data_IF_985537293600
#
_entry.id   IF_985537293600
#
_cell.length_a   1.000
_cell.length_b   1.000
_cell.length_c   1.000
_cell.angle_alpha   90.00
_cell.angle_beta   90.00
_cell.angle_gamma   90.00
#
_symmetry.space_group_name_H-M   'P 1'
#
loop_
_entity.id
_entity.type
_entity.pdbx_description
1 polymer ?
#
# COMPACT_ATOMS: atom_id res chain seq x y z
N UNK A 1 -5.47 30.01 -5.88
CA UNK A 1 -4.56 31.15 -6.17
C UNK A 1 -3.72 30.51 -5.57
N UNK A 2 -2.93 30.16 -4.54
CA UNK A 2 -1.77 29.59 -4.18
C UNK A 2 -1.12 28.65 -4.67
N UNK A 3 -1.99 27.66 -4.93
CA UNK A 3 -1.57 26.41 -6.05
C UNK A 3 -0.97 27.01 -7.08
N UNK A 4 -1.08 28.11 -7.71
CA UNK A 4 -0.51 28.66 -9.02
C UNK A 4 0.89 29.47 -8.69
N UNK A 5 1.77 28.86 -7.40
CA UNK A 5 3.07 29.63 -7.09
C UNK A 5 3.65 27.94 -7.28
N UNK A 6 2.47 26.67 -7.35
CA UNK A 6 3.63 25.54 -7.50
C UNK A 6 3.85 25.01 -8.76
N UNK A 7 2.11 25.30 -9.87
CA UNK A 7 1.94 24.75 -10.90
C UNK A 7 1.57 25.73 -11.83
N UNK A 8 2.04 26.96 -12.21
CA UNK A 8 1.53 28.14 -12.70
C UNK A 8 1.36 27.51 -14.13
N UNK A 9 2.46 26.87 -14.64
CA UNK A 9 1.80 26.53 -16.46
C UNK A 9 0.75 25.83 -16.62
N UNK A 10 0.06 24.53 -15.35
CA UNK A 10 -0.78 24.12 -15.75
C UNK A 10 -1.99 24.96 -15.80
N UNK A 11 -2.49 25.85 -14.46
CA UNK A 11 -3.23 26.82 -14.75
C UNK A 11 -3.40 27.84 -15.50
N UNK A 12 -2.24 28.47 -16.53
CA UNK A 12 -2.13 29.00 -17.75
C UNK A 12 -2.77 27.62 -18.59
N UNK A 13 -2.10 26.22 -18.60
CA UNK A 13 -2.67 25.59 -19.92
C UNK A 13 -4.54 25.53 -19.49
N UNK A 14 -5.14 25.13 -18.42
CA UNK A 14 -6.53 25.06 -18.35
C UNK A 14 -7.36 26.48 -18.68
N UNK A 15 -6.90 27.50 -18.71
CA UNK A 15 -7.35 28.76 -19.20
C UNK A 15 -7.12 28.79 -20.93
N UNK A 16 -6.06 28.72 -21.31
CA UNK A 16 -6.46 29.33 -22.83
C UNK A 16 -6.64 27.58 -23.38
N UNK A 17 -7.22 26.10 -22.48
CA UNK A 17 -8.04 25.48 -23.19
C UNK A 17 -9.24 25.80 -23.04
N UNK A 18 -9.96 26.47 -21.82
CA UNK A 18 -11.70 27.02 -21.84
C UNK A 18 -11.66 27.96 -22.78
N UNK A 19 -10.80 29.09 -23.10
CA UNK A 19 -11.08 30.35 -23.79
C UNK A 19 -11.20 29.76 -25.15
N UNK A 20 -10.05 28.23 -25.71
CA UNK A 20 -10.51 27.61 -26.89
C UNK A 20 -11.87 27.01 -27.24
N UNK A 21 -12.67 27.08 -25.58
CA UNK A 21 -13.48 25.67 -25.95
C UNK A 21 -13.91 23.90 -25.73
N UNK A 22 -12.08 23.92 -25.55
CA UNK A 22 -11.67 22.95 -25.33
C UNK A 22 -11.77 22.66 -23.71
N UNK A 23 -13.17 21.77 -23.77
CA UNK A 23 -13.49 21.44 -22.05
C UNK A 23 -13.05 20.25 -21.51
N UNK A 24 -12.54 19.18 -23.13
CA UNK A 24 -11.80 17.96 -22.22
C UNK A 24 -10.31 18.56 -21.67
N UNK A 25 -9.13 18.88 -22.32
CA UNK A 25 -8.32 19.47 -22.30
C UNK A 25 -8.18 19.90 -20.74
N UNK A 26 -9.46 20.86 -20.74
CA UNK A 26 -9.18 22.22 -19.69
C UNK A 26 -9.37 20.70 -18.10
N UNK A 27 -10.49 19.87 -18.42
CA UNK A 27 -11.12 19.28 -17.13
C UNK A 27 -9.25 18.20 -16.76
N UNK A 28 -8.98 17.52 -17.71
CA UNK A 28 -7.72 16.92 -17.72
C UNK A 28 -6.68 17.34 -17.07
N UNK A 29 -6.43 18.57 -17.11
CA UNK A 29 -5.44 18.82 -16.93
C UNK A 29 -5.89 19.23 -15.29
N UNK A 30 -7.14 19.81 -14.95
CA UNK A 30 -7.47 20.00 -13.34
C UNK A 30 -7.80 19.18 -12.92
N UNK A 31 -7.67 18.20 -13.36
CA UNK A 31 -7.89 16.76 -12.66
C UNK A 31 -6.71 16.05 -11.89
N UNK A 32 -5.00 16.00 -13.32
CA UNK A 32 -3.94 16.21 -12.79
C UNK A 32 -3.21 17.07 -11.72
N UNK A 33 -3.61 18.26 -11.40
CA UNK A 33 -3.49 18.78 -9.92
C UNK A 33 -4.29 18.69 -8.83
N UNK A 34 -5.25 17.58 -9.21
CA UNK A 34 -6.04 17.92 -8.37
C UNK A 34 -6.25 17.53 -6.72
N UNK A 35 -5.44 16.27 -6.38
CA UNK A 35 -5.04 15.60 -5.42
C UNK A 35 -4.06 17.05 -4.60
N UNK A 36 -3.04 17.49 -5.30
CA UNK A 36 -2.15 18.11 -4.99
C UNK A 36 -3.09 19.56 -4.24
N UNK A 37 -4.00 20.45 -5.03
CA UNK A 37 -4.81 21.25 -4.64
C UNK A 37 -5.81 20.69 -3.51
N UNK A 38 -6.58 19.96 -2.97
CA UNK A 38 -6.91 19.27 -1.97
C UNK A 38 -6.04 19.37 -0.35
N UNK A 39 -4.96 18.80 -1.32
CA UNK A 39 -3.85 18.98 0.31
C UNK A 39 -3.58 20.15 0.45
N UNK A 40 -3.24 21.30 -0.52
CA UNK A 40 -3.29 22.88 0.00
C UNK A 40 -4.46 22.99 0.32
N UNK A 41 -5.85 22.95 -0.10
CA UNK A 41 -6.98 23.27 0.49
C UNK A 41 -7.70 23.22 2.27
N UNK A 42 -6.79 21.78 2.27
CA UNK A 42 -7.36 20.88 3.65
C UNK A 42 -6.09 21.81 4.67
N UNK A 43 -4.50 22.08 4.00
CA UNK A 43 -3.82 22.58 5.35
C UNK A 43 -3.28 23.69 5.02
N UNK A 44 -3.98 24.78 4.11
CA UNK A 44 -3.61 26.32 3.65
C UNK A 44 -2.44 26.47 3.35
N UNK A 45 -2.40 27.54 2.58
CA UNK A 45 -1.38 27.96 1.66
C UNK A 45 0.06 28.48 2.83
N UNK A 46 0.21 28.28 3.93
CA UNK A 46 0.77 28.62 5.01
C UNK A 46 1.67 27.69 4.79
N UNK A 47 1.34 26.60 5.11
CA UNK A 47 2.00 25.16 5.46
C UNK A 47 2.51 24.49 4.22
N UNK A 48 1.38 24.02 3.64
CA UNK A 48 1.32 23.04 2.59
C UNK A 48 1.79 23.84 1.49
N UNK A 49 1.60 24.32 1.04
CA UNK A 49 2.29 25.29 -0.49
C UNK A 49 3.52 25.81 0.15
N UNK A 50 4.28 26.06 0.88
CA UNK A 50 5.33 26.85 1.72
C UNK A 50 6.02 24.89 1.38
N UNK A 51 5.68 23.94 2.13
CA UNK A 51 6.33 22.96 1.99
C UNK A 51 6.64 22.25 0.64
N UNK A 52 5.73 22.53 -0.47
CA UNK A 52 5.68 22.53 -1.79
C UNK A 52 6.67 23.19 -2.25
N UNK A 53 6.58 24.42 -2.35
CA UNK A 53 7.84 25.16 -2.29
C UNK A 53 9.34 24.56 -2.64
N UNK A 54 9.74 24.49 -1.18
CA UNK A 54 10.05 24.03 0.07
C UNK A 54 11.25 22.74 -0.74
N UNK A 55 10.16 21.70 -1.51
CA UNK A 55 10.42 20.57 -2.38
C UNK A 55 10.81 21.03 -3.59
N UNK A 56 11.16 22.11 -4.05
CA UNK A 56 11.28 22.56 -5.22
C UNK A 56 11.89 23.35 -5.71
N UNK A 57 12.70 23.56 -3.92
CA UNK A 57 14.14 24.27 -4.06
C UNK A 57 14.11 25.56 -3.51
N UNK A 58 12.61 26.10 -3.46
CA UNK A 58 12.17 27.85 -3.00
C UNK A 58 12.14 28.13 -1.59
N UNK A 59 13.05 29.28 -1.40
CA UNK A 59 13.51 29.47 -0.05
C UNK A 59 11.98 30.15 0.01
N UNK A 60 10.92 29.86 1.14
CA UNK A 60 10.18 30.52 1.17
C UNK A 60 9.72 30.90 3.05
N UNK A 61 10.66 30.74 3.99
CA UNK A 61 11.10 30.79 5.13
C UNK A 61 10.15 29.90 5.67
N UNK A 62 9.81 29.96 7.62
CA UNK A 62 8.49 29.38 8.11
C UNK A 62 7.29 29.86 7.65
N UNK A 63 6.12 29.24 8.37
CA UNK A 63 5.02 29.99 8.62
C UNK A 63 5.03 30.86 9.68
N UNK A 64 4.35 32.06 9.57
CA UNK A 64 4.18 32.93 10.99
C UNK A 64 3.46 32.26 12.10
N UNK A 65 3.41 32.14 13.07
CA UNK A 65 2.56 31.97 13.78
C UNK A 65 1.25 32.73 14.02
N UNK A 66 -0.26 32.27 13.98
CA UNK A 66 -0.23 30.80 15.01
C UNK A 66 0.31 29.94 14.18
N UNK A 67 0.27 29.60 12.69
CA UNK A 67 0.65 28.36 11.79
C UNK A 67 2.05 27.86 12.28
N UNK A 68 1.83 26.73 12.54
CA UNK A 68 3.46 25.49 12.72
C UNK A 68 3.81 25.40 11.82
N UNK A 69 4.77 24.79 10.91
CA UNK A 69 5.18 24.46 10.04
C UNK A 69 5.92 22.54 10.22
N UNK A 70 5.49 22.30 11.21
CA UNK A 70 5.74 20.90 11.53
C UNK A 70 4.64 20.91 12.49
N UNK A 71 4.62 19.31 12.81
CA UNK A 71 3.88 18.72 13.77
C UNK A 71 2.41 18.86 13.24
N UNK A 72 1.32 18.35 14.16
CA UNK A 72 -0.33 18.25 13.68
C UNK A 72 -0.74 19.01 12.56
N UNK A 73 0.18 20.28 12.10
CA UNK A 73 -0.23 21.09 11.23
C UNK A 73 -0.02 20.57 9.61
N UNK A 74 0.70 19.83 9.54
CA UNK A 74 0.94 19.16 8.53
C UNK A 74 1.85 17.52 8.30
N UNK A 75 1.21 16.64 8.45
CA UNK A 75 1.32 15.26 8.73
C UNK A 75 2.86 14.36 7.86
N UNK A 76 3.74 13.47 8.00
CA UNK A 76 4.50 13.34 7.16
C UNK A 76 3.77 12.31 6.37
N UNK A 77 3.04 12.01 6.39
CA UNK A 77 2.12 11.44 5.10
C UNK A 77 1.65 12.21 4.55
N UNK A 78 1.28 13.38 4.54
CA UNK A 78 0.64 14.77 3.72
C UNK A 78 1.91 14.95 2.90
N UNK A 79 3.23 15.29 3.60
CA UNK A 79 4.07 15.67 3.07
C UNK A 79 5.07 14.64 1.93
N UNK A 80 4.90 13.20 2.65
CA UNK A 80 5.08 12.38 1.54
C UNK A 80 4.25 12.20 0.42
N UNK A 81 2.97 12.46 0.25
CA UNK A 81 1.98 12.80 -0.54
C UNK A 81 2.33 14.11 -1.93
N UNK A 82 2.22 15.29 -0.97
CA UNK A 82 3.18 16.61 -1.80
C UNK A 82 4.11 15.91 -2.59
N UNK A 83 4.95 15.41 -2.21
CA UNK A 83 6.81 14.62 -3.05
C UNK A 83 6.01 14.18 -4.22
N UNK A 84 5.67 13.16 -3.77
CA UNK A 84 4.85 12.20 -4.56
C UNK A 84 4.04 13.12 -6.11
N UNK A 85 3.25 13.92 -5.69
CA UNK A 85 2.22 14.73 -6.48
C UNK A 85 3.06 15.51 -7.23
N UNK A 86 4.08 16.12 -6.44
CA UNK A 86 5.54 17.05 -7.17
C UNK A 86 6.22 15.90 -8.38
N UNK A 87 6.62 15.03 -7.89
CA UNK A 87 7.45 14.36 -8.65
C UNK A 87 6.48 13.56 -10.16
N UNK A 88 5.15 13.12 -9.67
CA UNK A 88 4.20 12.76 -11.05
C UNK A 88 4.02 13.92 -11.38
N UNK A 89 4.27 15.36 -11.41
CA UNK A 89 3.75 16.38 -11.95
C UNK A 89 5.30 16.87 -12.66
N UNK A 90 6.48 15.97 -12.75
CA UNK A 90 8.15 16.60 -13.48
C UNK A 90 8.15 17.66 -12.60
N UNK A 91 7.30 18.44 -11.49
CA UNK A 91 7.96 19.34 -10.84
C UNK A 91 9.31 19.58 -9.87
N UNK A 92 9.94 17.94 -9.47
CA UNK A 92 10.84 17.45 -8.80
C UNK A 92 11.31 16.62 -9.57
N UNK A 93 12.40 15.53 -9.25
CA UNK A 93 13.22 14.78 -10.33
C UNK A 93 12.41 13.97 -9.15
N UNK A 94 12.09 12.60 -10.30
CA UNK A 94 11.47 10.95 -9.23
C UNK A 94 12.76 10.57 -8.29
N UNK A 95 12.27 10.33 -7.41
CA UNK A 95 13.26 9.92 -6.18
C UNK A 95 13.49 7.80 -7.23
N UNK A 96 14.63 7.42 -7.18
CA UNK A 96 14.95 6.73 -7.86
C UNK A 96 14.34 5.32 -6.34
N UNK A 97 13.14 4.75 -6.68
CA UNK A 97 13.03 3.89 -5.75
C UNK A 97 12.24 2.46 -6.43
N UNK A 98 13.88 1.67 -6.22
CA UNK A 98 13.59 0.06 -6.57
C UNK A 98 12.47 -0.78 -5.48
N UNK A 99 11.30 -1.09 -6.97
CA UNK A 99 10.39 -1.95 -6.31
C UNK A 99 11.50 -3.57 -6.56
N UNK A 100 11.59 -4.09 -5.67
CA UNK A 100 12.37 -5.51 -5.80
C UNK A 100 11.57 -6.14 -5.78
N UNK A 101 10.50 -6.83 -7.32
CA UNK A 101 9.97 -8.02 -6.86
C UNK A 101 10.59 -9.40 -5.87
N UNK A 102 10.00 -10.48 -5.60
CA UNK A 102 10.26 -11.33 -5.12
C UNK A 102 10.63 -12.26 -5.65
N UNK A 103 12.32 -13.12 -5.45
CA UNK A 103 12.99 -13.91 -6.27
C UNK A 103 12.94 -15.22 -6.01
N UNK A 104 12.93 -16.29 -7.01
CA UNK A 104 13.11 -17.59 -6.26
C UNK A 104 12.31 -18.66 -6.58
N UNK A 105 11.85 -19.49 -5.98
CA UNK A 105 10.67 -20.56 -5.91
C UNK A 105 9.74 -19.71 -4.51
N UNK A 106 8.61 -20.07 -4.53
CA UNK A 106 7.33 -19.53 -3.77
C UNK A 106 7.59 -19.92 -2.56
N UNK A 107 7.92 -20.90 -1.99
CA UNK A 107 8.60 -21.32 -0.57
C UNK A 107 9.36 -21.05 -0.12
N UNK A 108 10.52 -20.75 -1.00
CA UNK A 108 11.69 -20.00 -0.67
C UNK A 108 11.36 -18.61 -0.20
N UNK A 109 10.41 -17.85 -0.42
CA UNK A 109 9.87 -16.33 -0.45
C UNK A 109 9.52 -16.15 0.89
N UNK A 110 8.97 -17.25 1.76
CA UNK A 110 9.16 -17.12 3.13
C UNK A 110 10.07 -17.32 4.38
N UNK A 111 10.96 -17.68 4.12
CA UNK A 111 12.27 -17.63 4.74
C UNK A 111 12.25 -16.41 5.69
N UNK A 112 12.61 -15.43 4.95
CA UNK A 112 12.51 -13.57 5.54
C UNK A 112 11.56 -13.75 6.95
N UNK A 113 10.16 -14.76 6.94
CA UNK A 113 9.39 -14.82 7.66
C UNK A 113 9.55 -15.68 9.12
N UNK A 114 10.71 -16.27 8.57
CA UNK A 114 11.21 -17.53 9.50
C UNK A 114 10.69 -19.26 9.38
N UNK A 115 9.95 -19.33 7.84
CA UNK A 115 9.47 -20.14 7.51
C UNK A 115 10.53 -21.16 6.72
N UNK A 116 11.06 -22.38 6.20
CA UNK A 116 11.88 -22.01 5.85
C UNK A 116 11.19 -23.44 4.53
N UNK A 117 11.63 -23.95 3.18
CA UNK A 117 11.09 -24.20 2.10
C UNK A 117 10.44 -25.82 2.63
N UNK A 118 12.15 -26.58 3.47
CA UNK A 118 11.92 -28.05 3.85
C UNK A 118 10.49 -28.01 4.66
N UNK A 119 10.55 -26.70 5.40
CA UNK A 119 8.87 -26.84 6.67
C UNK A 119 7.61 -27.11 5.52
N UNK A 120 7.69 -25.90 4.87
CA UNK A 120 6.41 -25.85 3.99
C UNK A 120 6.59 -27.08 2.94
N UNK A 121 7.20 -27.82 2.70
CA UNK A 121 7.10 -28.91 1.74
C UNK A 121 6.82 -30.42 3.04
N UNK A 122 7.81 -30.45 3.87
CA UNK A 122 7.08 -31.74 4.79
C UNK A 122 5.67 -31.54 5.47
N UNK A 123 5.40 -30.13 5.64
CA UNK A 123 3.99 -30.37 6.02
C UNK A 123 2.95 -30.01 5.48
N UNK A 124 3.00 -30.08 4.03
CA UNK A 124 2.04 -29.86 2.86
C UNK A 124 1.76 -28.79 3.18
N UNK A 125 2.30 -27.53 3.48
CA UNK A 125 1.38 -26.36 3.71
C UNK A 125 0.78 -25.75 2.11
N UNK A 126 -0.41 -25.72 2.53
CA UNK A 126 -1.37 -24.71 1.31
C UNK A 126 -0.52 -23.29 0.68
N UNK A 127 0.46 -23.50 -0.16
CA UNK A 127 0.90 -22.22 -0.75
C UNK A 127 0.13 -21.52 -2.26
N UNK A 128 0.59 -20.23 -1.98
CA UNK A 128 -0.23 -19.26 -3.25
C UNK A 128 0.48 -18.18 -3.70
N UNK A 129 0.16 -18.04 -5.06
CA UNK A 129 0.88 -16.57 -5.06
C UNK A 129 -0.02 -15.86 -6.58
N UNK A 130 -0.32 -15.08 -6.86
CA UNK A 130 -0.47 -14.02 -7.64
C UNK A 130 -0.30 -12.35 -7.76
N UNK A 131 -0.45 -11.89 -8.93
CA UNK A 131 -0.19 -10.53 -9.24
C UNK A 131 -1.28 -10.13 -9.68
N UNK A 132 -1.99 -8.97 -9.27
CA UNK A 132 -3.51 -7.92 -9.76
C UNK A 132 -2.46 -6.59 -10.41
N UNK A 133 -2.88 -5.99 -11.07
CA UNK A 133 -2.70 -4.23 -11.91
C UNK A 133 -1.66 -4.41 -13.03
N UNK A 134 -1.45 -3.32 -12.86
CA UNK A 134 -0.69 -2.81 -14.04
C UNK A 134 0.39 -1.16 -13.32
N UNK A 135 1.49 -1.14 -13.78
CA UNK A 135 2.15 0.09 -13.33
C UNK A 135 2.28 0.11 -12.00
N UNK A 136 2.50 1.08 -10.94
CA UNK A 136 2.64 1.44 -9.93
C UNK A 136 1.53 1.11 -8.78
N UNK A 137 0.75 1.13 -9.45
CA UNK A 137 -0.79 0.38 -8.39
C UNK A 137 -0.69 -1.53 -9.01
N UNK A 138 0.13 -1.64 -9.14
CA UNK A 138 0.54 -3.38 -9.31
C UNK A 138 0.78 -3.93 -8.27
N UNK A 139 -0.27 -4.99 -7.77
CA UNK A 139 0.48 -5.77 -5.99
C UNK A 139 0.76 -7.39 -6.50
N UNK A 140 1.48 -8.20 -6.46
CA UNK A 140 2.08 -9.11 -6.02
C UNK A 140 1.58 -9.52 -4.61
N UNK A 141 0.66 -10.69 -4.37
CA UNK A 141 0.51 -11.18 -3.27
C UNK A 141 0.69 -12.71 -3.38
N UNK A 142 1.25 -13.09 -2.14
CA UNK A 142 2.11 -14.46 -1.83
C UNK A 142 1.48 -14.52 -0.26
N UNK A 143 0.96 -15.98 -0.08
CA UNK A 143 0.28 -16.71 0.68
C UNK A 143 0.80 -18.17 1.37
N UNK A 144 0.73 -18.66 2.29
CA UNK A 144 0.97 -19.61 3.48
C UNK A 144 0.06 -20.00 4.44
N UNK A 145 -0.81 -20.85 4.30
CA UNK A 145 -1.14 -21.79 5.42
C UNK A 145 -1.00 -22.42 5.76
N UNK A 146 -0.67 -22.64 7.59
CA UNK A 146 0.09 -23.81 8.26
C UNK A 146 -1.15 -24.35 9.27
N UNK A 147 -0.84 -25.40 10.64
CA UNK A 147 -1.28 -25.56 11.68
C UNK A 147 -1.16 -24.63 12.75
N UNK A 148 -1.32 -24.37 13.65
CA UNK A 148 -1.02 -23.70 14.84
C UNK A 148 -0.28 -24.17 15.58
N UNK A 149 -0.31 -25.86 15.24
CA UNK A 149 0.88 -27.07 16.25
C UNK A 149 1.97 -27.19 15.38
N UNK A 150 2.74 -26.10 15.03
CA UNK A 150 4.01 -26.89 14.07
C UNK A 150 4.74 -25.53 13.71
N UNK A 151 5.58 -25.36 12.81
CA UNK A 151 6.45 -24.37 12.48
C UNK A 151 5.88 -23.52 12.19
N UNK A 152 4.61 -23.20 11.40
CA UNK A 152 4.00 -22.09 10.79
C UNK A 152 3.82 -21.15 11.85
N UNK A 153 2.94 -22.22 13.31
CA UNK A 153 2.55 -21.48 14.48
C UNK A 153 3.64 -20.72 14.82
N UNK A 154 4.88 -21.28 15.42
CA UNK A 154 5.85 -20.71 16.04
C UNK A 154 6.46 -19.37 15.18
N UNK A 155 6.67 -19.72 13.72
CA UNK A 155 7.10 -18.38 13.49
C UNK A 155 6.20 -17.24 13.09
N UNK A 156 4.70 -17.32 13.04
CA UNK A 156 3.35 -16.47 13.15
C UNK A 156 3.72 -15.99 15.09
N UNK A 157 3.77 -16.17 16.11
CA UNK A 157 4.31 -15.98 17.44
C UNK A 157 5.19 -15.27 16.91
N UNK A 158 6.17 -15.36 16.65
CA UNK A 158 7.55 -14.64 16.27
C UNK A 158 7.29 -13.75 15.76
N UNK A 159 7.05 -13.46 14.61
CA UNK A 159 6.95 -12.64 14.04
C UNK A 159 5.93 -11.43 14.66
N UNK A 160 4.65 -11.73 15.34
CA UNK A 160 4.06 -10.86 16.33
C UNK A 160 4.73 -10.47 17.19
N UNK A 161 5.43 -11.15 18.06
CA UNK A 161 6.33 -10.42 19.31
C UNK A 161 7.73 -9.09 18.86
N UNK A 162 8.06 -10.24 17.82
CA UNK A 162 9.61 -9.53 17.54
C UNK A 162 9.57 -8.58 16.03
N UNK A 163 8.42 -7.86 16.06
CA UNK A 163 8.50 -6.94 14.57
C UNK A 163 9.51 -6.44 14.55
N UNK A 164 9.74 -6.92 12.69
CA UNK A 164 10.90 -5.81 11.98
C UNK A 164 11.11 -4.82 11.55
N UNK A 165 12.02 -3.82 11.78
CA UNK A 165 11.76 -1.88 11.55
C UNK A 165 11.37 -2.10 10.03
N UNK A 166 10.45 -1.68 9.51
CA UNK A 166 10.24 -1.62 7.97
C UNK A 166 9.35 -2.90 7.35
N UNK A 167 9.33 -4.00 7.94
CA UNK A 167 9.10 -5.18 7.77
C UNK A 167 7.86 -5.90 8.69
N UNK A 168 7.26 -4.63 9.61
CA UNK A 168 6.24 -5.39 10.71
C UNK A 168 5.34 -6.18 10.05
N UNK A 169 4.99 -7.18 10.88
CA UNK A 169 3.90 -8.01 10.34
C UNK A 169 2.39 -7.82 11.34
N UNK A 170 1.11 -6.99 10.59
CA UNK A 170 0.19 -6.44 11.56
C UNK A 170 -0.76 -7.85 10.79
N UNK A 171 -1.83 -8.39 11.96
CA UNK A 171 -2.76 -8.82 11.79
C UNK A 171 -3.82 -8.31 10.89
N UNK A 172 -4.51 -8.98 10.04
CA UNK A 172 -5.22 -8.74 8.98
C UNK A 172 -7.03 -8.50 9.52
N UNK A 173 -7.09 -7.41 9.50
CA UNK A 173 -8.12 -7.35 9.69
C UNK A 173 -9.48 -6.09 8.65
N UNK A 174 -10.45 -6.59 9.14
CA UNK A 174 -11.56 -6.15 7.77
C UNK A 174 -12.07 -4.67 8.54
N UNK A 175 -11.97 -4.40 9.52
CA UNK A 175 -11.92 -3.28 10.29
C UNK A 175 -11.60 -3.15 11.68
N UNK A 176 -11.45 -2.00 12.70
CA UNK A 176 -10.85 -1.85 13.83
C UNK A 176 -11.49 -2.93 14.75
N UNK A 177 -11.14 -3.68 15.36
CA UNK A 177 -11.57 -4.86 16.45
C UNK A 177 -12.62 -5.72 15.52
N UNK A 178 -12.23 -6.15 14.62
CA UNK A 178 -12.69 -7.11 13.61
C UNK A 178 -11.99 -7.89 12.92
N UNK A 179 -10.77 -8.69 13.27
CA UNK A 179 -9.76 -10.06 12.72
C UNK A 179 -10.70 -10.81 11.83
N UNK A 180 -9.78 -11.29 10.68
CA UNK A 180 -10.35 -12.90 9.69
C UNK A 180 -10.07 -13.38 10.43
N UNK A 181 -10.67 -15.12 10.16
CA UNK A 181 -10.12 -16.69 10.34
C UNK A 181 -9.59 -16.96 8.97
N UNK A 182 -9.08 -17.71 8.62
CA UNK A 182 -7.78 -17.93 9.60
C UNK A 182 -7.06 -17.00 10.04
N UNK A 183 -6.53 -16.97 11.23
CA UNK A 183 -5.67 -15.62 11.67
C UNK A 183 -4.36 -15.37 10.38
N UNK A 184 -4.67 -14.06 10.12
CA UNK A 184 -3.37 -13.80 8.95
C UNK A 184 -2.61 -12.82 9.57
N UNK A 185 -1.44 -13.13 8.99
CA UNK A 185 -0.27 -12.03 9.31
C UNK A 185 -0.22 -10.82 8.09
N UNK A 186 -0.12 -9.62 7.56
CA UNK A 186 0.51 -9.13 6.52
C UNK A 186 1.89 -8.83 6.36
N UNK A 187 2.38 -8.99 5.62
CA UNK A 187 3.51 -8.61 6.01
C UNK A 187 4.35 -7.83 4.73
N UNK A 188 5.02 -6.94 4.77
CA UNK A 188 5.27 -6.15 3.48
C UNK A 188 6.52 -7.00 2.82
N UNK A 189 6.28 -6.95 1.90
CA UNK A 189 7.53 -7.93 1.04
C UNK A 189 9.53 -6.56 0.43
N UNK A 190 8.55 -5.47 0.46
CA UNK A 190 9.18 -4.27 0.89
C UNK A 190 9.72 -3.31 1.58
N UNK A 191 11.19 -2.58 2.12
CA UNK A 191 11.17 -1.98 3.27
C UNK A 191 9.86 -0.86 3.34
N UNK A 192 9.10 -0.50 4.39
CA UNK A 192 8.30 0.63 4.37
C UNK A 192 8.99 1.84 5.20
N UNK A 193 9.28 3.08 4.16
CA UNK A 193 10.43 4.12 4.74
C UNK A 193 9.76 4.78 5.17
N UNK A 194 8.56 5.08 4.98
CA UNK A 194 7.32 5.93 5.32
C UNK A 194 5.85 5.73 6.17
N UNK A 195 5.26 6.65 6.53
CA UNK A 195 3.92 5.75 7.56
C UNK A 195 3.21 6.19 6.31
N UNK A 196 3.23 6.89 5.06
CA UNK A 196 2.18 6.08 4.16
C UNK A 196 2.23 5.68 3.34
N UNK A 197 3.62 4.41 3.43
CA UNK A 197 3.60 3.20 2.50
C UNK A 197 3.82 2.43 3.43
N UNK A 198 3.56 2.56 4.78
CA UNK A 198 2.78 1.98 5.91
C UNK A 198 1.00 1.91 5.95
N UNK A 199 0.59 3.02 5.23
CA UNK A 199 -0.56 3.57 5.47
C UNK A 199 -2.07 2.74 4.03
N UNK A 200 -1.11 2.77 3.11
CA UNK A 200 -1.08 1.51 1.65
C UNK A 200 -1.65 -0.27 1.60
N UNK A 201 -0.48 -0.34 2.55
CA UNK A 201 -0.15 -1.97 3.07
C UNK A 201 -1.12 -2.08 3.90
N UNK A 202 -1.25 -1.27 5.53
CA UNK A 202 -1.87 -1.27 6.34
C UNK A 202 -3.38 -0.50 5.93
N UNK A 203 -3.83 0.19 5.18
CA UNK A 203 -5.25 0.28 4.79
C UNK A 203 -6.05 -0.69 3.58
N UNK A 204 -5.81 -0.08 2.51
CA UNK A 204 -6.57 -0.67 1.18
C UNK A 204 -5.86 -2.15 0.98
N UNK A 205 -4.68 -2.20 1.16
CA UNK A 205 -4.29 -4.09 0.86
C UNK A 205 -4.91 -4.92 2.17
N UNK A 206 -4.54 -4.38 3.45
CA UNK A 206 -5.21 -5.06 4.26
C UNK A 206 -6.67 -5.22 4.58
N UNK A 207 -7.58 -4.15 4.51
CA UNK A 207 -8.77 -4.98 3.93
C UNK A 207 -9.14 -5.75 2.93
N UNK A 208 -8.60 -5.49 1.59
CA UNK A 208 -8.46 -6.00 0.55
C UNK A 208 -8.25 -7.52 0.89
N UNK A 209 -7.21 -7.70 1.51
CA UNK A 209 -6.86 -9.20 1.73
C UNK A 209 -7.63 -10.00 2.83
N UNK A 210 -8.17 -9.08 3.77
CA UNK A 210 -9.07 -9.46 4.97
C UNK A 210 -10.57 -9.73 4.31
N UNK A 211 -10.59 -9.41 3.10
CA UNK A 211 -11.90 -9.44 2.98
C UNK A 211 -11.83 -10.78 1.88
N UNK A 212 -11.07 -10.78 1.15
CA UNK A 212 -10.59 -12.17 0.34
C UNK A 212 -10.65 -13.30 1.40
N UNK A 213 -9.69 -13.34 2.21
CA UNK A 213 -9.71 -14.59 3.19
C UNK A 213 -11.33 -14.84 3.47
N UNK A 214 -12.08 -13.84 3.92
CA UNK A 214 -13.61 -14.00 4.46
C UNK A 214 -14.86 -14.35 3.05
N UNK A 215 -14.27 -13.69 2.79
CA UNK A 215 -15.17 -14.36 0.95
C UNK A 215 -14.60 -15.65 0.87
N UNK A 216 -13.77 -16.36 0.61
CA UNK A 216 -13.16 -18.01 0.34
C UNK A 216 -13.09 -18.66 1.28
N UNK A 217 -13.39 -18.14 2.52
CA UNK A 217 -14.05 -19.08 3.96
C UNK A 217 -15.19 -19.22 3.50
N UNK A 218 -16.00 -18.03 3.15
CA UNK A 218 -17.43 -18.18 2.94
C UNK A 218 -18.26 -19.11 1.87
N UNK A 219 -17.15 -19.16 0.61
CA UNK A 219 -17.65 -19.91 -0.58
C UNK A 219 -17.07 -21.49 -0.15
N UNK A 220 -16.58 -21.48 0.65
CA UNK A 220 -15.89 -22.96 1.01
C UNK A 220 -14.21 -23.33 0.79
N UNK A 221 -13.91 -22.37 -0.31
CA UNK A 221 -12.78 -22.80 -0.81
C UNK A 221 -11.78 -23.22 0.54
N UNK A 222 -12.03 -21.90 1.62
CA UNK A 222 -11.20 -22.65 2.60
C UNK A 222 -11.98 -23.05 3.82
N UNK A 223 -11.78 -24.23 4.15
CA UNK A 223 -12.12 -25.29 4.71
C UNK A 223 -12.98 -24.78 6.18
N UNK A 224 -13.88 -24.83 6.86
CA UNK A 224 -14.16 -24.07 7.83
C UNK A 224 -13.58 -24.52 8.98
N UNK A 225 -13.42 -25.83 9.36
CA UNK A 225 -12.10 -26.14 10.62
C UNK A 225 -10.94 -25.51 10.70
N UNK A 226 -10.15 -24.51 9.17
CA UNK A 226 -8.84 -24.48 9.39
C UNK A 226 -8.77 -23.12 9.56
N UNK A 227 -10.22 -22.07 9.87
CA UNK A 227 -10.67 -21.06 10.46
C UNK A 227 -10.09 -21.23 12.34
N UNK A 228 -9.73 -22.36 13.18
CA UNK A 228 -9.65 -22.21 14.06
C UNK A 228 -8.16 -23.13 14.51
N UNK A 229 -7.81 -24.03 13.52
CA UNK A 229 -6.84 -24.71 13.24
C UNK A 229 -5.46 -24.70 12.90
N UNK A 230 -5.77 -23.58 12.06
CA UNK A 230 -4.67 -22.82 11.23
C UNK A 230 -4.61 -21.08 11.30
N UNK A 231 -3.35 -20.81 10.56
CA UNK A 231 -3.01 -19.58 10.92
C UNK A 231 -2.20 -19.12 9.00
N UNK A 232 -2.31 -18.15 8.59
CA UNK A 232 -1.18 -17.56 7.85
C UNK A 232 -0.47 -16.37 7.58
N UNK A 233 0.48 -16.73 6.82
CA UNK A 233 1.32 -15.20 6.58
C UNK A 233 1.02 -14.83 4.88
N UNK A 234 0.55 -13.93 4.77
CA UNK A 234 0.37 -13.39 3.13
C UNK A 234 1.69 -12.27 3.20
N UNK A 235 2.42 -11.67 2.36
CA UNK A 235 3.49 -11.22 2.02
C UNK A 235 2.39 -10.16 0.94
N UNK A 236 3.10 -8.77 1.13
CA UNK A 236 2.01 -8.41 0.09
C UNK A 236 3.36 -7.44 -0.71
N UNK A 237 3.86 -7.45 -1.89
CA UNK A 237 4.54 -6.56 -2.76
C UNK A 237 4.07 -5.16 -3.20
N UNK A 238 3.88 -4.53 -2.81
CA UNK A 238 3.21 -2.86 -3.60
C UNK A 238 4.74 -2.00 -4.17
N UNK A 239 4.07 -1.19 -4.93
CA UNK A 239 5.02 -0.66 -5.24
C UNK A 239 5.32 1.02 -4.14
N UNK A 240 6.31 1.75 -3.70
CA UNK A 240 6.32 2.40 -2.95
C UNK A 240 5.96 3.66 -3.46
N UNK A 241 5.70 4.01 -4.77
CA UNK A 241 5.03 5.13 -5.25
C UNK A 241 3.59 5.31 -5.48
N UNK A 242 2.80 3.83 -5.09
CA UNK A 242 1.73 3.77 -5.32
C UNK A 242 0.93 4.52 -4.43
N UNK A 243 -0.33 5.70 -5.20
CA UNK A 243 -1.01 6.42 -4.66
C UNK A 243 -2.30 6.27 -4.74
N UNK A 244 -3.31 5.54 -5.50
CA UNK A 244 -4.33 5.26 -5.55
C UNK A 244 -5.05 3.90 -5.13
N UNK A 245 -4.85 4.82 -3.82
CA UNK A 245 -6.14 3.87 -2.68
C UNK A 245 -7.07 2.94 -3.26
N UNK A 246 -8.00 3.24 -4.45
CA UNK A 246 -9.11 2.46 -4.33
C UNK A 246 -8.39 1.14 -5.94
N UNK A 247 -7.36 1.27 -6.95
CA UNK A 247 -6.81 0.82 -7.44
C UNK A 247 -6.31 -0.31 -7.04
N UNK A 248 -5.00 0.35 -5.89
CA UNK A 248 -4.31 -0.85 -4.85
C UNK A 248 -5.61 -2.18 -3.59
N UNK A 249 -6.63 -1.56 -3.87
CA UNK A 249 -7.49 -2.50 -2.75
C UNK A 249 -8.44 -3.04 -3.81
N UNK A 250 -8.44 -3.17 -4.77
CA UNK A 250 -9.13 -3.80 -5.91
C UNK A 250 -7.64 -4.61 -6.52
N UNK A 251 -6.82 -4.21 -6.58
CA UNK A 251 -6.20 -4.96 -7.18
C UNK A 251 -5.22 -6.08 -5.69
N UNK A 252 -5.39 -5.55 -4.94
CA UNK A 252 -5.01 -6.39 -3.72
C UNK A 252 -5.68 -7.53 -3.46
N UNK A 253 -7.44 -7.32 -3.49
CA UNK A 253 -8.56 -8.25 -3.60
C UNK A 253 -8.24 -9.59 -4.53
N UNK A 254 -7.84 -9.07 -6.08
CA UNK A 254 -8.15 -9.95 -7.14
C UNK A 254 -7.02 -10.71 -6.85
N UNK A 255 -5.62 -10.32 -6.28
CA UNK A 255 -4.55 -10.95 -6.12
C UNK A 255 -4.51 -11.96 -5.04
N UNK A 256 -5.08 -11.68 -4.25
CA UNK A 256 -5.72 -12.49 -2.87
C UNK A 256 -6.52 -13.64 -3.21
N UNK A 257 -7.45 -13.39 -4.10
CA UNK A 257 -8.49 -14.13 -4.43
C UNK A 257 -8.24 -15.34 -4.93
N UNK A 258 -7.14 -14.93 -6.60
CA UNK A 258 -6.34 -15.84 -7.25
C UNK A 258 -5.08 -16.92 -6.16
N UNK A 259 -4.52 -15.70 -5.04
CA UNK A 259 -3.49 -16.80 -4.49
C UNK A 259 -4.31 -17.81 -3.57
N UNK A 260 -5.03 -17.28 -3.23
CA UNK A 260 -5.74 -18.47 -2.38
C UNK A 260 -6.45 -19.92 -3.12
N UNK A 261 -7.35 -19.33 -4.51
CA UNK A 261 -7.82 -20.37 -5.09
C UNK A 261 -6.40 -21.37 -5.48
N UNK A 262 -5.26 -20.87 -6.06
CA UNK A 262 -3.90 -21.65 -6.16
C UNK A 262 -3.56 -22.21 -4.87
N UNK A 263 -3.71 -21.42 -3.82
CA UNK A 263 -3.33 -22.32 -2.83
C UNK A 263 -3.71 -23.91 -2.60
N UNK A 264 -5.35 -23.52 -2.38
CA UNK A 264 -6.31 -24.70 -2.30
C UNK A 264 -6.87 -25.44 -3.15
N UNK A 265 -6.40 -25.24 -4.44
CA UNK A 265 -7.47 -25.71 -5.88
C UNK A 265 -6.37 -27.05 -5.19
N UNK A 266 -5.23 -27.64 -4.81
CA UNK A 266 -4.75 -29.21 -4.93
C UNK A 266 -4.84 -30.10 -4.03
N UNK A 267 -5.59 -29.61 -3.35
CA UNK A 267 -6.24 -30.50 -2.00
C UNK A 267 -7.60 -31.34 -1.91
N UNK A 268 -7.64 -31.69 -3.15
CA UNK A 268 -8.18 -33.54 -3.46
C UNK A 268 -7.66 -34.63 -3.40
#
# INVERSE_FOLDING_TARGET
LASAQVYPTIWQAVLAAMDRGDLDTARRLQRQVQKLSRIFCRYGGGVAVKQALKMMGVEVGRPRSPLKGVGGALLHEDRAEIQLELEKLGMIPASPVEASMPKGSLASRFEAVGLTAEAIESESMPIGTAEAGQGVERVQIELVCGTKAGPMGEAWAYQLTYPRHGFEALTAILEPNLTVRPSALIVPSNELKDLRQANMIYGPVQNAVAKAIVDKLADGLIPERMAYTHVMFVQASVDPQALDRRILHRNSYEATCDALEGAFAEVE
#
